data_IF_988265270171
#
_entry.id   IF_988265270171
#
_cell.length_a   1.000
_cell.length_b   1.000
_cell.length_c   1.000
_cell.angle_alpha   90.00
_cell.angle_beta   90.00
_cell.angle_gamma   90.00
#
_symmetry.space_group_name_H-M   'P 1'
#
loop_
_entity.id
_entity.type
_entity.pdbx_description
1 polymer ?
#
# COMPACT_ATOMS: atom_id res chain seq x y z
N UNK A 1 9.73 -2.85 47.69
CA UNK A 1 10.18 -1.97 46.81
C UNK A 1 10.58 -2.37 45.80
N UNK A 2 10.50 -4.39 45.40
CA UNK A 2 11.23 -4.44 43.77
C UNK A 2 10.35 -4.36 42.88
N UNK A 3 9.00 -4.07 43.09
CA UNK A 3 8.14 -4.04 41.90
C UNK A 3 8.57 -2.45 41.50
N UNK A 4 9.30 -1.56 41.49
CA UNK A 4 9.24 -0.62 40.65
C UNK A 4 10.10 -0.66 39.66
N UNK A 5 11.58 -1.93 40.19
CA UNK A 5 12.44 -2.24 39.02
C UNK A 5 12.16 -2.79 37.80
N UNK A 6 11.11 -3.79 37.77
CA UNK A 6 10.37 -5.11 36.88
C UNK A 6 9.48 -3.93 36.05
N UNK A 7 9.13 -2.61 36.60
CA UNK A 7 7.92 -1.48 35.91
C UNK A 7 9.20 -1.07 34.78
N UNK A 8 10.25 -0.33 35.03
CA UNK A 8 11.31 0.27 34.25
C UNK A 8 11.32 -0.85 33.31
N UNK A 9 11.74 -1.82 33.42
CA UNK A 9 12.15 -3.17 32.72
C UNK A 9 11.57 -3.66 31.58
N UNK A 10 9.88 -3.56 32.35
CA UNK A 10 8.90 -4.00 31.42
C UNK A 10 8.36 -2.34 30.65
N UNK A 11 8.42 -1.78 31.06
CA UNK A 11 8.31 -0.21 30.10
C UNK A 11 9.26 0.13 29.40
N UNK A 12 10.42 -0.43 29.17
CA UNK A 12 11.58 -0.26 28.32
C UNK A 12 11.64 -1.92 27.44
N UNK A 13 11.01 -2.49 27.53
CA UNK A 13 10.79 -3.78 26.90
C UNK A 13 9.53 -3.20 26.08
N UNK A 14 8.32 -2.58 26.59
CA UNK A 14 7.22 -2.23 25.49
C UNK A 14 7.60 -1.34 24.55
N UNK A 15 8.46 -0.35 25.08
CA UNK A 15 8.43 0.41 24.59
C UNK A 15 10.11 0.03 23.34
N UNK A 16 10.66 -1.11 23.28
CA UNK A 16 11.58 -1.98 22.38
C UNK A 16 10.48 -2.43 21.42
N UNK A 17 9.68 -3.05 21.83
CA UNK A 17 8.56 -4.04 20.83
C UNK A 17 7.96 -3.15 19.75
N UNK A 18 7.13 -2.04 20.32
CA UNK A 18 6.43 -0.79 19.74
C UNK A 18 7.38 -0.61 18.68
N UNK A 19 8.61 0.41 19.12
CA UNK A 19 9.66 0.52 18.01
C UNK A 19 9.72 -0.22 17.17
N UNK A 20 9.99 -1.76 17.29
CA UNK A 20 10.15 -2.78 16.37
C UNK A 20 9.18 -2.99 15.41
N UNK A 21 7.65 -3.45 15.85
CA UNK A 21 6.40 -3.13 15.61
C UNK A 21 6.23 -1.84 14.07
N UNK A 22 7.02 -0.66 14.69
CA UNK A 22 6.46 0.90 13.93
C UNK A 22 7.71 0.59 12.69
N UNK A 23 9.07 0.12 13.01
CA UNK A 23 9.87 -0.02 12.10
C UNK A 23 9.14 -1.14 10.99
N UNK A 24 8.39 -2.46 11.59
CA UNK A 24 8.16 -3.17 10.39
C UNK A 24 7.23 -2.67 9.38
N UNK A 25 6.21 -1.31 10.04
CA UNK A 25 5.01 -1.13 9.46
C UNK A 25 5.68 0.36 8.91
N UNK A 26 6.66 0.58 8.49
CA UNK A 26 7.33 1.47 8.22
C UNK A 26 8.22 0.95 6.81
N UNK A 27 9.02 -0.04 7.01
CA UNK A 27 9.62 -0.37 5.97
C UNK A 27 9.43 -1.90 5.16
N UNK A 28 7.74 -1.68 5.20
CA UNK A 28 7.30 -2.76 4.38
C UNK A 28 5.62 -2.34 3.76
N UNK A 29 5.31 -2.39 2.68
CA UNK A 29 4.13 -1.76 2.23
C UNK A 29 3.05 -3.02 2.66
N UNK A 30 1.80 -2.92 2.97
CA UNK A 30 0.94 -3.77 3.31
C UNK A 30 0.64 -4.43 4.24
N UNK A 31 1.16 -3.80 5.06
CA UNK A 31 1.43 -4.45 6.73
C UNK A 31 -0.29 -4.34 7.25
N UNK A 32 -1.15 -5.38 6.99
CA UNK A 32 -2.11 -5.76 7.98
C UNK A 32 -1.87 -6.02 9.87
N UNK A 33 -2.39 -5.81 10.78
CA UNK A 33 -2.28 -6.00 12.23
C UNK A 33 -3.80 -6.71 12.20
N UNK A 34 -3.21 -8.06 12.38
CA UNK A 34 -4.48 -9.54 12.22
C UNK A 34 -4.71 -9.58 14.16
N UNK A 35 -3.90 -9.36 14.94
CA UNK A 35 -3.82 -8.77 16.39
C UNK A 35 -2.87 -8.31 17.14
N UNK A 36 -3.42 -7.12 17.27
CA UNK A 36 -2.59 -6.17 18.56
C UNK A 36 -1.04 -6.39 19.33
N UNK A 37 -0.34 -6.35 19.44
CA UNK A 37 0.89 -6.64 19.84
C UNK A 37 1.75 -7.89 19.40
N UNK A 38 0.90 -9.14 18.48
CA UNK A 38 1.08 -10.58 18.93
C UNK A 38 0.91 -10.61 17.08
N UNK A 39 0.53 -10.36 15.97
CA UNK A 39 0.71 -10.80 14.64
C UNK A 39 0.00 -10.25 13.74
N UNK A 40 1.18 -10.19 12.76
CA UNK A 40 1.12 -8.83 11.69
C UNK A 40 1.30 -10.11 10.19
N UNK A 41 0.26 -8.99 8.78
CA UNK A 41 0.53 -10.00 7.68
C UNK A 41 1.75 -9.22 7.20
N UNK A 42 2.50 -9.07 6.45
CA UNK A 42 3.03 -8.19 5.36
C UNK A 42 2.79 -9.18 3.96
N UNK A 43 2.20 -7.99 2.46
CA UNK A 43 1.73 -8.57 1.30
C UNK A 43 2.80 -7.68 0.47
N UNK A 44 3.07 -9.15 -0.50
CA UNK A 44 4.12 -8.75 -1.25
C UNK A 44 4.30 -9.20 -2.44
N UNK A 45 4.81 -9.03 -3.60
CA UNK A 45 4.58 -9.45 -4.98
C UNK A 45 6.30 -10.15 -5.09
N UNK A 46 6.32 -11.39 -5.83
CA UNK A 46 7.27 -12.27 -6.12
C UNK A 46 7.10 -12.47 -7.89
N UNK A 47 7.91 -11.74 -8.22
CA UNK A 47 6.92 -11.51 -9.95
C UNK A 47 5.44 -11.15 -9.46
N UNK A 48 4.86 -12.17 -10.60
CA UNK A 48 3.27 -12.16 -11.00
C UNK A 48 2.70 -12.70 -9.88
N UNK A 49 3.37 -13.00 -8.89
CA UNK A 49 2.90 -14.03 -7.53
C UNK A 49 2.30 -13.23 -6.30
N UNK A 50 1.12 -12.89 -5.76
CA UNK A 50 0.91 -12.31 -4.80
C UNK A 50 1.10 -13.20 -3.31
N UNK A 51 2.36 -12.84 -2.91
CA UNK A 51 2.54 -13.96 -1.12
C UNK A 51 2.80 -12.52 -0.28
N UNK A 52 2.41 -13.51 1.28
CA UNK A 52 2.85 -12.93 2.39
C UNK A 52 3.39 -13.46 3.16
N UNK A 53 3.72 -12.72 3.99
CA UNK A 53 4.80 -12.85 4.97
C UNK A 53 4.49 -12.93 6.82
N UNK A 54 3.61 -13.76 7.31
CA UNK A 54 3.24 -14.00 8.71
C UNK A 54 4.33 -13.75 9.70
N UNK A 55 3.88 -12.79 10.64
CA UNK A 55 4.73 -11.99 11.72
C UNK A 55 3.95 -12.52 12.52
N UNK A 56 5.04 -13.36 13.69
CA UNK A 56 4.50 -13.97 14.89
C UNK A 56 5.28 -13.02 16.23
N UNK A 57 4.62 -12.93 17.17
CA UNK A 57 5.65 -12.08 18.11
C UNK A 57 5.41 -12.87 19.52
N UNK A 58 6.12 -13.19 20.05
CA UNK A 58 5.80 -13.85 21.11
C UNK A 58 5.72 -13.03 22.72
N UNK A 59 4.86 -13.12 23.68
CA UNK A 59 4.98 -11.49 25.15
C UNK A 59 6.38 -11.46 25.07
N UNK A 60 7.70 -12.61 25.08
CA UNK A 60 8.76 -11.80 25.76
C UNK A 60 9.60 -11.18 24.30
N UNK A 61 9.07 -10.90 22.93
CA UNK A 61 9.75 -9.93 22.09
C UNK A 61 9.56 -8.15 22.42
N UNK A 62 10.81 -8.29 22.32
CA UNK A 62 12.31 -8.47 21.21
C UNK A 62 13.48 -9.30 22.01
N UNK A 63 13.14 -9.64 23.03
CA UNK A 63 14.41 -10.50 23.87
C UNK A 63 14.30 -12.05 23.10
N UNK A 64 13.18 -12.58 22.71
CA UNK A 64 13.41 -13.77 22.18
C UNK A 64 12.91 -12.87 20.22
N UNK A 65 13.63 -13.40 19.28
CA UNK A 65 13.23 -13.36 18.21
C UNK A 65 11.47 -13.54 17.06
N UNK A 66 11.46 -12.88 16.43
CA UNK A 66 10.19 -13.37 15.88
C UNK A 66 9.98 -14.45 15.14
N UNK A 67 8.70 -15.25 14.94
CA UNK A 67 8.37 -16.04 14.12
C UNK A 67 8.05 -15.28 13.06
N UNK A 68 8.44 -15.97 11.82
CA UNK A 68 8.36 -15.52 10.70
C UNK A 68 7.29 -17.02 9.20
N UNK A 69 6.55 -16.67 9.09
CA UNK A 69 6.29 -17.76 8.20
C UNK A 69 5.81 -17.31 6.76
N UNK A 70 5.83 -17.87 5.60
CA UNK A 70 5.18 -17.63 4.40
C UNK A 70 4.38 -18.01 4.03
N UNK A 71 3.28 -17.53 3.18
CA UNK A 71 2.18 -17.78 2.47
C UNK A 71 2.24 -17.36 0.78
N UNK A 72 1.74 -18.49 -0.09
CA UNK A 72 1.38 -20.11 -0.24
C UNK A 72 2.79 -20.56 0.36
N UNK A 73 2.50 -21.93 0.35
CA UNK A 73 3.39 -22.46 0.81
C UNK A 73 5.06 -22.48 -0.41
N UNK A 74 6.01 -22.32 -0.19
CA UNK A 74 7.26 -22.79 -0.79
C UNK A 74 8.26 -23.36 -0.70
N UNK A 75 9.01 -23.77 -1.41
CA UNK A 75 10.07 -24.36 -1.44
C UNK A 75 11.11 -23.20 -1.55
N UNK A 76 12.33 -23.07 -0.97
CA UNK A 76 13.16 -22.04 -0.59
C UNK A 76 14.46 -22.26 0.18
N UNK A 77 15.46 -21.73 0.31
CA UNK A 77 16.24 -22.65 0.99
C UNK A 77 16.81 -21.80 2.70
N UNK A 78 15.79 -20.54 2.78
CA UNK A 78 15.79 -20.00 3.94
C UNK A 78 14.27 -20.38 4.51
N UNK A 79 13.75 -21.47 3.81
CA UNK A 79 12.51 -21.78 4.47
C UNK A 79 12.58 -23.61 5.02
N UNK A 80 11.86 -23.90 5.98
CA UNK A 80 11.91 -25.36 6.65
C UNK A 80 10.33 -25.98 5.85
N UNK A 81 9.99 -27.00 5.82
CA UNK A 81 8.79 -27.80 5.73
C UNK A 81 7.44 -27.13 6.15
N UNK A 82 7.45 -26.31 7.16
CA UNK A 82 6.07 -25.98 8.02
C UNK A 82 6.08 -24.45 7.33
N UNK A 83 7.04 -23.83 6.11
CA UNK A 83 7.03 -22.76 5.79
C UNK A 83 7.41 -21.69 6.44
N UNK A 84 7.80 -21.70 7.97
CA UNK A 84 8.73 -21.27 8.85
C UNK A 84 10.16 -20.57 8.00
N UNK A 85 10.21 -19.46 8.33
CA UNK A 85 11.88 -19.13 7.65
C UNK A 85 12.77 -18.91 8.53
N UNK A 86 13.57 -19.85 8.61
CA UNK A 86 13.98 -20.12 9.55
C UNK A 86 16.18 -19.66 9.50
N UNK A 87 16.23 -19.78 8.03
CA UNK A 87 17.87 -19.85 7.70
C UNK A 87 18.44 -18.45 6.65
N UNK A 88 17.19 -17.23 7.47
CA UNK A 88 17.20 -15.85 6.73
C UNK A 88 18.45 -15.15 7.39
N UNK A 89 19.88 -14.45 7.12
CA UNK A 89 20.86 -13.82 7.61
C UNK A 89 20.37 -13.21 9.11
N UNK A 90 18.86 -11.74 8.91
CA UNK A 90 18.94 -11.18 9.73
C UNK A 90 18.21 -11.29 10.52
N UNK A 91 17.99 -12.83 10.77
CA UNK A 91 16.55 -13.37 11.70
C UNK A 91 17.48 -14.35 12.43
N UNK A 92 18.50 -15.16 11.89
CA UNK A 92 19.44 -16.01 12.79
C UNK A 92 20.08 -15.34 13.53
N UNK A 93 20.73 -14.18 13.36
CA UNK A 93 21.12 -13.23 14.14
C UNK A 93 20.63 -11.80 14.55
N UNK A 94 19.28 -12.58 15.05
CA UNK A 94 18.13 -11.24 15.38
C UNK A 94 18.27 -11.00 16.89
N UNK A 95 18.43 -9.62 17.40
CA UNK A 95 18.46 -9.26 18.63
C UNK A 95 17.51 -8.26 19.45
N UNK A 96 17.47 -7.92 20.20
CA UNK A 96 17.10 -6.53 20.82
C UNK A 96 16.97 -4.87 20.15
N UNK A 97 18.75 -5.05 19.34
CA UNK A 97 19.16 -3.95 18.82
C UNK A 97 18.98 -4.10 17.24
N UNK A 98 18.34 -5.23 16.50
CA UNK A 98 18.30 -5.32 15.54
C UNK A 98 16.82 -4.93 14.75
N UNK A 99 16.74 -4.72 13.54
CA UNK A 99 15.61 -3.77 13.02
C UNK A 99 14.58 -4.88 12.22
N UNK A 100 13.02 -5.37 12.91
CA UNK A 100 12.38 -6.37 12.44
C UNK A 100 11.93 -6.11 11.13
N UNK A 101 11.57 -4.74 10.76
CA UNK A 101 11.15 -4.12 9.30
C UNK A 101 12.17 -4.10 8.06
N UNK A 102 13.85 -3.94 8.40
CA UNK A 102 14.32 -4.14 7.70
C UNK A 102 14.76 -6.62 7.65
N UNK A 103 15.04 -6.56 8.33
CA UNK A 103 14.65 -8.10 8.13
C UNK A 103 13.49 -8.36 7.46
N UNK A 104 12.24 -8.26 7.93
CA UNK A 104 11.23 -8.79 6.73
C UNK A 104 11.42 -8.24 5.16
N UNK A 105 11.96 -6.72 5.00
CA UNK A 105 11.99 -6.60 4.18
C UNK A 105 13.40 -6.85 3.33
N UNK A 106 14.40 -7.21 3.93
CA UNK A 106 15.46 -8.16 3.27
C UNK A 106 14.52 -9.31 2.66
N UNK A 107 13.91 -9.75 3.22
CA UNK A 107 13.63 -11.25 3.24
C UNK A 107 12.29 -11.44 2.03
N UNK A 108 12.04 -10.58 1.81
CA UNK A 108 11.03 -9.97 1.04
C UNK A 108 11.87 -9.22 -0.55
N UNK A 109 13.14 -8.94 -0.40
CA UNK A 109 14.02 -8.41 -2.04
C UNK A 109 14.49 -9.99 -1.82
N UNK A 110 14.70 -11.13 -1.17
CA UNK A 110 15.79 -12.36 -1.79
C UNK A 110 14.13 -13.03 -2.82
N UNK A 111 12.99 -12.85 -2.14
CA UNK A 111 11.80 -13.82 -2.32
C UNK A 111 11.44 -13.08 -3.68
N UNK A 112 11.83 -11.92 -4.12
CA UNK A 112 11.30 -11.31 -5.32
C UNK A 112 12.35 -11.24 -6.39
N UNK A 113 13.45 -11.43 -5.66
CA UNK A 113 14.98 -11.90 -6.40
C UNK A 113 15.04 -13.37 -7.02
N UNK A 114 14.95 -14.09 -6.60
CA UNK A 114 14.94 -15.75 -6.35
C UNK A 114 13.22 -16.31 -5.90
N UNK A 115 12.20 -16.01 -7.01
CA UNK A 115 11.59 -16.63 -6.67
C UNK A 115 10.68 -18.01 -7.02
N UNK A 116 10.55 -17.98 -4.87
CA UNK A 116 10.17 -19.64 -4.79
C UNK A 116 9.36 -20.59 -5.45
N UNK A 117 9.40 -21.59 -5.92
CA UNK A 117 8.58 -22.96 -6.38
C UNK A 117 7.55 -22.79 -5.45
N UNK A 118 6.06 -23.27 -5.68
CA UNK A 118 5.09 -23.50 -5.10
C UNK A 118 5.28 -25.01 -5.10
N UNK A 119 4.59 -24.99 -3.65
CA UNK A 119 4.49 -27.12 -3.35
C UNK A 119 3.29 -27.72 -4.12
N UNK A 120 2.26 -26.65 -4.52
CA UNK A 120 1.16 -27.21 -5.62
C UNK A 120 0.98 -26.65 -6.72
N UNK A 121 1.49 -27.81 -7.78
CA UNK A 121 1.51 -28.09 -9.35
C UNK A 121 1.66 -29.72 -9.47
N UNK A 122 1.01 -30.07 -8.72
CA UNK A 122 0.43 -31.59 -9.14
C UNK A 122 -0.68 -32.23 -8.71
N UNK A 123 -1.75 -30.87 -9.55
CA UNK A 123 -2.91 -31.77 -10.03
C UNK A 123 -3.26 -31.70 -11.45
N UNK A 124 -2.87 -31.60 -12.67
CA UNK A 124 -3.81 -31.69 -14.23
C UNK A 124 -2.74 -32.68 -14.92
N UNK A 125 -3.52 -33.18 -15.89
CA UNK A 125 -3.24 -34.50 -16.31
C UNK A 125 -2.24 -34.12 -17.58
N UNK A 126 -1.17 -33.98 -17.82
CA UNK A 126 -0.32 -33.84 -18.88
C UNK A 126 -0.50 -36.01 -19.61
N UNK A 127 -1.05 -35.82 -20.70
CA UNK A 127 -1.30 -37.19 -21.53
C UNK A 127 -0.02 -37.63 -21.45
N UNK A 128 0.61 -38.69 -21.44
CA UNK A 128 2.14 -38.92 -21.73
C UNK A 128 1.45 -39.67 -23.69
N UNK A 129 2.22 -39.39 -24.44
CA UNK A 129 2.26 -39.46 -25.92
C UNK A 129 2.52 -40.29 -25.79
N UNK A 130 2.97 -41.71 -26.22
CA UNK A 130 3.54 -43.35 -26.32
C UNK A 130 3.86 -43.97 -27.34
N UNK A 131 4.98 -43.30 -28.24
CA UNK A 131 6.07 -44.22 -28.96
C UNK A 131 7.38 -43.32 -29.03
N UNK A 132 8.53 -43.65 -29.15
CA UNK A 132 8.85 -45.81 -30.05
C UNK A 132 10.19 -45.76 -29.23
N UNK A 133 10.39 -47.24 -29.03
CA UNK A 133 11.27 -48.05 -29.02
C UNK A 133 12.74 -47.69 -28.36
N UNK A 134 12.38 -48.81 -27.31
CA UNK A 134 13.78 -49.68 -26.73
C UNK A 134 14.89 -49.26 -26.86
N UNK A 135 15.69 -48.85 -25.75
CA UNK A 135 17.13 -48.44 -25.74
C UNK A 135 18.42 -49.29 -24.57
N UNK A 136 18.13 -50.29 -23.46
CA UNK A 136 18.71 -50.53 -22.84
C UNK A 136 19.27 -50.35 -21.47
N UNK A 137 19.93 -50.96 -20.60
CA UNK A 137 21.40 -51.21 -19.52
C UNK A 137 21.19 -49.92 -18.61
N UNK A 138 20.96 -49.97 -17.57
CA UNK A 138 21.59 -49.24 -16.30
C UNK A 138 22.52 -50.38 -15.63
N UNK A 139 23.38 -50.10 -14.47
CA UNK A 139 24.15 -49.22 -13.97
C UNK A 139 26.15 -49.13 -13.69
N UNK A 140 26.38 -48.27 -13.36
CA UNK A 140 27.25 -48.11 -12.11
C UNK A 140 27.76 -46.97 -11.40
N UNK A 141 28.47 -46.68 -10.03
CA UNK A 141 28.81 -46.38 -8.95
C UNK A 141 29.98 -45.75 -9.35
N UNK A 142 30.22 -44.24 -9.00
CA UNK A 142 31.66 -43.28 -8.56
C UNK A 142 31.27 -43.10 -7.34
N UNK A 143 31.94 -43.28 -5.85
CA UNK A 143 31.85 -42.86 -4.57
C UNK A 143 32.91 -42.24 -3.83
N UNK A 144 32.17 -40.89 -3.53
CA UNK A 144 33.26 -39.88 -2.81
C UNK A 144 32.65 -39.33 -1.48
N UNK A 145 33.40 -39.01 -0.15
CA UNK A 145 33.59 -39.32 0.47
C UNK A 145 33.49 -38.77 2.20
N UNK A 146 32.88 -38.61 2.73
CA UNK A 146 32.47 -37.56 4.05
C UNK A 146 33.79 -37.88 4.94
N UNK A 147 34.11 -37.09 6.17
CA UNK A 147 34.72 -37.11 7.24
C UNK A 147 33.99 -36.70 8.34
N UNK A 148 33.77 -37.52 9.54
CA UNK A 148 33.22 -37.81 10.85
C UNK A 148 33.64 -37.62 11.92
N UNK A 149 33.43 -37.22 13.08
CA UNK A 149 32.11 -37.08 13.50
C UNK A 149 31.93 -35.81 14.33
N UNK A 150 31.42 -34.81 15.67
CA UNK A 150 31.42 -35.66 16.52
C UNK A 150 30.08 -34.83 17.27
N UNK A 151 30.01 -35.33 18.45
CA UNK A 151 28.22 -34.80 19.21
C UNK A 151 28.77 -35.16 20.58
N UNK A 152 28.59 -34.40 21.21
CA UNK A 152 28.15 -33.80 22.63
C UNK A 152 28.05 -32.96 23.38
N UNK A 153 27.45 -32.98 24.27
CA UNK A 153 26.27 -33.61 25.31
C UNK A 153 25.34 -33.11 26.02
N UNK A 154 24.41 -34.57 26.86
CA UNK A 154 23.10 -34.00 27.29
C UNK A 154 23.86 -33.09 29.02
N UNK A 155 23.17 -32.17 29.51
CA UNK A 155 22.95 -32.38 30.74
C UNK A 155 21.64 -31.18 31.59
N UNK A 156 20.90 -31.52 32.20
CA UNK A 156 19.94 -30.92 32.74
C UNK A 156 20.03 -30.79 34.33
N UNK A 157 20.02 -29.61 35.27
CA UNK A 157 19.20 -29.53 36.79
C UNK A 157 18.35 -28.45 37.07
N UNK A 158 17.87 -28.92 38.14
CA UNK A 158 17.02 -28.09 39.62
C UNK A 158 16.62 -26.68 38.88
N UNK A 159 15.68 -26.23 39.44
CA UNK A 159 14.53 -26.45 39.92
C UNK A 159 14.63 -25.86 41.29
N UNK A 160 14.22 -24.43 42.09
CA UNK A 160 13.26 -24.47 43.05
C UNK A 160 13.43 -22.62 43.08
N UNK A 161 11.68 -22.92 43.83
CA UNK A 161 11.24 -21.77 44.70
C UNK A 161 11.75 -20.72 45.33
N UNK A 162 10.12 -19.71 45.57
CA UNK A 162 9.62 -18.67 46.18
C UNK A 162 10.04 -18.86 46.97
N UNK A 163 10.71 -17.50 48.28
CA UNK A 163 9.44 -16.60 49.04
C UNK A 163 8.69 -15.12 48.83
N UNK A 164 7.48 -15.17 49.67
CA UNK A 164 6.89 -13.70 49.48
C UNK A 164 7.94 -12.85 50.67
N UNK A 165 7.05 -11.97 50.36
CA UNK A 165 6.93 -10.56 51.88
C UNK A 165 6.52 -9.21 51.77
N UNK A 166 6.14 -8.90 52.68
CA UNK A 166 5.12 -7.82 52.26
C UNK A 166 5.53 -6.62 52.83
N UNK A 167 4.92 -5.30 52.33
CA UNK A 167 4.67 -3.95 52.54
C UNK A 167 5.06 -2.91 53.51
N UNK A 168 5.96 -1.98 53.22
CA UNK A 168 5.48 -0.83 54.11
C UNK A 168 5.53 0.38 53.23
N UNK A 169 5.20 1.43 53.66
CA UNK A 169 4.96 3.03 53.13
C UNK A 169 6.11 4.07 53.35
N UNK A 170 5.96 4.91 52.03
CA UNK A 170 6.43 5.97 51.79
C UNK A 170 6.01 7.15 50.94
N UNK A 171 5.40 8.27 51.36
CA UNK A 171 5.19 9.54 50.00
C UNK A 171 6.53 10.32 49.89
N UNK A 172 6.56 11.10 48.51
CA UNK A 172 5.30 12.08 48.11
C UNK A 172 5.54 12.83 47.48
N UNK A 173 4.71 13.13 46.64
CA UNK A 173 4.70 14.50 45.51
C UNK A 173 6.31 14.27 44.40
N UNK A 174 5.26 13.97 42.95
CA UNK A 174 3.91 14.68 42.77
C UNK A 174 3.89 16.14 42.58
N UNK A 175 4.00 16.82 40.88
CA UNK A 175 3.28 17.52 40.43
C UNK A 175 3.04 16.92 39.29
N UNK A 176 1.66 17.23 38.95
CA UNK A 176 0.66 16.71 38.01
C UNK A 176 -0.10 17.70 36.93
N UNK A 177 0.47 17.72 35.61
CA UNK A 177 -0.15 18.18 34.60
C UNK A 177 -0.91 17.44 33.56
N UNK A 178 -2.30 17.37 34.29
CA UNK A 178 -3.57 16.47 33.30
C UNK A 178 -3.35 17.31 31.70
N UNK A 179 -4.12 16.50 30.47
CA UNK A 179 -4.49 16.67 29.50
C UNK A 179 -5.08 14.89 29.17
N UNK A 180 -6.69 15.23 29.18
CA UNK A 180 -7.37 14.21 28.75
C UNK A 180 -7.68 14.66 27.27
N UNK A 181 -6.82 14.05 26.19
CA UNK A 181 -7.79 13.90 25.01
C UNK A 181 -7.29 12.47 24.32
N UNK A 182 -8.27 12.00 23.81
CA UNK A 182 -8.44 10.47 23.18
C UNK A 182 -7.74 10.60 21.95
N UNK A 183 -7.22 8.98 21.85
CA UNK A 183 -6.09 8.58 20.60
C UNK A 183 -7.33 9.04 18.97
N UNK A 184 -6.19 9.05 18.03
CA UNK A 184 -6.78 8.64 16.55
C UNK A 184 -4.92 8.46 15.87
N UNK A 185 -5.09 7.44 15.41
CA UNK A 185 -3.30 7.08 15.21
C UNK A 185 -3.49 7.05 13.36
N UNK A 186 -2.86 7.98 13.19
CA UNK A 186 -2.36 8.19 11.75
C UNK A 186 -1.06 8.09 11.92
N UNK A 187 0.09 7.72 11.12
CA UNK A 187 1.62 7.79 11.67
C UNK A 187 1.85 7.84 10.10
N UNK A 188 1.81 8.81 9.50
CA UNK A 188 3.45 8.82 8.09
C UNK A 188 4.81 9.33 9.02
N UNK A 189 5.70 9.01 8.53
CA UNK A 189 7.24 8.97 8.73
C UNK A 189 7.42 10.22 9.42
N UNK A 190 8.65 10.55 9.99
CA UNK A 190 9.87 11.52 10.68
C UNK A 190 11.00 11.20 10.65
N UNK A 191 11.75 10.81 9.56
CA UNK A 191 13.27 10.57 9.88
C UNK A 191 14.12 11.91 9.91
N UNK A 192 15.07 11.73 11.26
CA UNK A 192 15.63 12.69 11.88
C UNK A 192 17.35 12.90 10.72
N UNK A 193 17.50 13.86 10.05
CA UNK A 193 18.95 14.25 10.03
C UNK A 193 18.61 16.11 10.02
N UNK A 194 20.06 16.48 10.23
CA UNK A 194 20.54 17.82 9.98
C UNK A 194 21.23 18.06 8.85
N UNK A 195 20.39 19.60 8.27
CA UNK A 195 21.12 19.91 6.72
C UNK A 195 22.24 20.62 6.70
N UNK A 196 22.12 20.81 4.94
CA UNK A 196 23.15 21.32 4.36
C UNK A 196 22.88 22.18 3.23
N UNK A 197 23.11 22.98 2.81
CA UNK A 197 22.42 24.07 1.74
C UNK A 197 22.33 23.55 -0.20
N UNK A 198 21.19 24.03 -0.48
CA UNK A 198 20.93 24.67 -1.61
C UNK A 198 21.69 24.38 -3.24
N UNK A 199 21.21 23.53 -3.88
CA UNK A 199 21.86 23.21 -5.12
C UNK A 199 19.94 23.25 -6.27
N UNK A 200 19.83 23.47 -7.30
CA UNK A 200 18.69 24.30 -8.20
C UNK A 200 18.36 22.64 -8.70
N UNK A 201 17.15 22.69 -8.81
CA UNK A 201 16.30 22.60 -10.29
C UNK A 201 15.18 23.49 -10.47
N UNK A 202 14.57 24.32 -11.37
CA UNK A 202 13.45 24.97 -11.52
C UNK A 202 12.59 24.26 -12.92
N UNK A 203 11.29 23.46 -12.54
CA UNK A 203 10.81 23.48 -13.46
C UNK A 203 9.40 24.29 -13.43
N UNK A 204 8.81 24.31 -14.67
CA UNK A 204 7.92 25.62 -15.11
C UNK A 204 6.81 24.79 -14.83
N UNK A 205 6.32 25.51 -13.94
CA UNK A 205 4.63 24.60 -13.76
C UNK A 205 3.42 25.81 -14.79
N UNK A 206 3.85 25.19 -16.02
CA UNK A 206 2.54 25.94 -17.12
C UNK A 206 1.28 24.89 -16.68
N UNK A 207 -0.12 25.93 -16.24
CA UNK A 207 -1.15 25.00 -16.14
C UNK A 207 -2.22 26.67 -15.97
N UNK A 208 -3.44 26.31 -17.01
CA UNK A 208 -3.78 27.73 -17.43
C UNK A 208 -5.18 27.38 -16.24
N UNK A 209 -5.57 28.31 -16.01
CA UNK A 209 -7.18 28.72 -15.52
C UNK A 209 -8.18 28.11 -16.73
N UNK A 210 -9.48 27.12 -16.06
CA UNK A 210 -10.16 26.75 -16.63
C UNK A 210 -11.34 26.17 -16.01
N UNK A 211 -12.83 27.00 -15.92
CA UNK A 211 -13.74 26.72 -15.74
C UNK A 211 -14.79 25.61 -16.02
N UNK A 212 -15.09 24.80 -15.44
CA UNK A 212 -15.91 23.58 -15.74
C UNK A 212 -17.42 24.57 -15.69
N UNK A 213 -18.39 24.58 -16.85
CA UNK A 213 -19.80 24.65 -17.17
C UNK A 213 -20.14 23.28 -17.44
N UNK A 214 -21.29 23.62 -17.29
CA UNK A 214 -22.32 22.68 -17.45
C UNK A 214 -23.07 21.90 -18.39
N UNK A 215 -23.09 20.81 -18.92
CA UNK A 215 -24.25 19.93 -19.93
C UNK A 215 -23.53 19.21 -20.18
N UNK A 216 -24.69 17.80 -19.77
CA UNK A 216 -24.91 16.82 -20.61
C UNK A 216 -24.60 15.39 -21.38
N UNK A 217 -25.36 14.37 -21.60
CA UNK A 217 -25.24 13.18 -22.84
C UNK A 217 -24.06 12.58 -22.47
N UNK A 218 -24.38 11.16 -22.38
CA UNK A 218 -23.70 10.25 -21.95
C UNK A 218 -23.23 9.47 -23.59
N UNK A 219 -22.17 9.29 -22.89
CA UNK A 219 -21.71 7.85 -24.28
C UNK A 219 -21.45 6.80 -23.64
N UNK A 220 -21.77 5.47 -23.61
CA UNK A 220 -21.29 4.33 -23.48
C UNK A 220 -20.35 4.37 -24.75
N UNK A 221 -19.16 3.42 -24.63
CA UNK A 221 -18.18 2.96 -25.25
C UNK A 221 -18.31 1.79 -25.78
N UNK A 222 -19.05 1.36 -26.67
CA UNK A 222 -18.79 -0.21 -27.25
C UNK A 222 -17.73 -0.48 -28.54
N UNK A 223 -16.90 -1.38 -28.51
CA UNK A 223 -16.00 -2.15 -29.62
C UNK A 223 -17.17 -2.65 -30.68
N UNK A 224 -16.40 -2.47 -32.07
CA UNK A 224 -17.30 -2.49 -32.72
C UNK A 224 -16.77 -4.22 -33.21
N UNK A 225 -17.67 -5.15 -33.27
CA UNK A 225 -17.18 -6.17 -34.26
C UNK A 225 -19.09 -6.38 -35.39
N UNK A 226 -18.79 -5.46 -35.76
CA UNK A 226 -19.78 -5.41 -37.38
C UNK A 226 -19.12 -5.68 -38.73
N UNK A 227 -19.51 -6.84 -38.87
CA UNK A 227 -19.08 -7.80 -40.62
C UNK A 227 -20.47 -6.64 -41.29
N UNK A 228 -20.00 -5.28 -41.89
CA UNK A 228 -20.85 -5.04 -42.93
C UNK A 228 -20.84 -5.36 -43.92
N UNK A 229 -22.32 -5.81 -44.47
CA UNK A 229 -22.50 -6.17 -45.57
C UNK A 229 -23.37 -5.06 -46.13
N UNK A 230 -22.29 -5.07 -47.47
CA UNK A 230 -23.06 -2.95 -48.17
C UNK A 230 -24.06 -3.75 -49.37
N UNK A 231 -25.35 -2.74 -48.90
CA UNK A 231 -26.28 -3.27 -50.31
C UNK A 231 -25.96 -2.40 -51.60
N UNK A 232 -25.57 -3.35 -52.87
CA UNK A 232 -24.91 -2.74 -53.96
C UNK A 232 -26.63 -2.50 -54.63
N UNK A 233 -27.03 -1.56 -54.34
CA UNK A 233 -28.33 -0.57 -55.70
C UNK A 233 -27.41 -0.68 -56.87
N UNK A 234 -27.66 -1.59 -57.77
CA UNK A 234 -26.98 -1.27 -59.17
C UNK A 234 -27.66 -0.61 -60.58
N UNK A 235 -27.81 0.37 -60.60
CA UNK A 235 -28.61 1.17 -61.18
C UNK A 235 -28.40 0.40 -62.96
N UNK A 236 -29.99 -0.62 -63.14
CA UNK A 236 -29.90 -0.60 -64.99
C UNK A 236 -30.08 0.50 -65.67
N UNK A 237 -29.13 0.70 -66.66
CA UNK A 237 -29.09 2.10 -67.90
C UNK A 237 -29.64 1.19 -68.94
N UNK A 238 -30.82 1.83 -69.79
CA UNK A 238 -31.09 1.28 -70.59
C UNK A 238 -30.56 1.83 -71.93
N UNK A 239 -29.98 1.10 -72.88
CA UNK A 239 -30.25 0.74 -74.44
C UNK A 239 -30.21 -0.39 -75.16
N UNK A 240 -30.31 0.34 -76.47
CA UNK A 240 -30.96 -1.39 -77.08
C UNK A 240 -29.39 -2.03 -78.15
N UNK A 241 -30.10 -3.35 -78.47
CA UNK A 241 -29.20 -3.84 -79.96
C UNK A 241 -30.52 -5.18 -80.38
N UNK A 242 -30.00 -6.11 -81.61
CA UNK A 242 -31.28 -6.44 -81.88
C UNK A 242 -31.25 -8.02 -81.95
N UNK A 243 -31.93 -8.60 -82.57
CA UNK A 243 -32.61 -10.48 -82.89
C UNK A 243 -31.39 -10.62 -84.05
N UNK A 244 -31.26 -12.19 -83.84
CA UNK A 244 -32.11 -12.90 -83.93
C UNK A 244 -32.67 -14.10 -83.09
N UNK A 245 -33.28 -14.33 -82.72
CA UNK A 245 -34.22 -15.66 -82.61
C UNK A 245 -33.56 -17.07 -82.67
N UNK A 246 -33.84 -17.81 -81.55
CA UNK A 246 -34.20 -19.23 -81.55
C UNK A 246 -34.38 -19.91 -80.32
N UNK A 247 -35.23 -20.72 -79.97
CA UNK A 247 -35.83 -20.81 -79.00
C UNK A 247 -36.10 -21.68 -77.99
N UNK A 248 -35.30 -21.43 -76.76
CA UNK A 248 -36.16 -22.19 -75.55
C UNK A 248 -36.76 -21.71 -74.51
N UNK A 249 -38.08 -22.12 -74.40
CA UNK A 249 -38.84 -21.60 -73.43
C UNK A 249 -38.70 -22.05 -71.92
N UNK A 250 -37.29 -21.66 -71.57
CA UNK A 250 -37.11 -21.33 -70.15
C UNK A 250 -37.53 -21.10 -69.06
N UNK A 251 -38.60 -20.96 -68.60
CA UNK A 251 -39.39 -20.35 -67.82
C UNK A 251 -38.12 -19.12 -67.03
N UNK A 252 -38.65 -17.84 -66.80
CA UNK A 252 -38.12 -16.89 -66.24
C UNK A 252 -38.68 -17.06 -64.22
N UNK A 253 -37.20 -18.45 -63.37
CA UNK A 253 -38.07 -18.93 -62.51
C UNK A 253 -37.16 -17.50 -61.62
N UNK A 254 -38.02 -17.19 -60.76
CA UNK A 254 -37.58 -16.44 -59.64
C UNK A 254 -36.24 -17.05 -58.68
N UNK A 255 -35.52 -16.11 -58.69
CA UNK A 255 -34.16 -16.82 -58.12
C UNK A 255 -34.27 -15.69 -56.35
N UNK A 256 -35.05 -15.06 -56.04
CA UNK A 256 -34.93 -14.42 -54.92
C UNK A 256 -36.55 -14.31 -54.30
N UNK A 257 -36.87 -15.24 -54.68
CA UNK A 257 -38.59 -15.52 -54.18
C UNK A 257 -38.56 -17.14 -55.04
N UNK A 258 -38.11 -18.15 -54.67
CA UNK A 258 -38.18 -19.82 -55.17
C UNK A 258 -39.16 -19.96 -55.31
N UNK A 259 -40.39 -19.91 -54.14
CA UNK A 259 -41.70 -20.14 -53.71
C UNK A 259 -42.72 -19.81 -54.96
N UNK A 260 -42.41 -18.55 -55.44
CA UNK A 260 -42.95 -18.00 -56.76
C UNK A 260 -43.20 -19.19 -57.87
N UNK A 261 -42.43 -20.07 -57.97
CA UNK A 261 -42.32 -20.67 -58.74
C UNK A 261 -42.77 -22.09 -58.92
N UNK A 262 -43.43 -22.05 -57.70
CA UNK A 262 -44.16 -23.06 -57.39
C UNK A 262 -45.93 -23.14 -57.12
N UNK A 263 -45.93 -21.90 -57.70
CA UNK A 263 -47.53 -21.44 -57.77
C UNK A 263 -48.01 -21.65 -59.36
N UNK A 264 -49.88 -21.92 -59.39
CA UNK A 264 -49.99 -21.67 -60.89
C UNK A 264 -50.27 -20.32 -61.44
N UNK A 265 -50.14 -20.08 -62.72
CA UNK A 265 -50.46 -18.80 -63.22
C UNK A 265 -51.81 -18.05 -62.76
N UNK A 266 -52.78 -18.98 -62.49
CA UNK A 266 -53.99 -18.31 -61.62
C UNK A 266 -53.82 -17.84 -60.01
N UNK A 267 -52.97 -18.58 -59.20
CA UNK A 267 -52.36 -18.12 -57.88
C UNK A 267 -51.68 -17.18 -57.71
N UNK A 268 -50.50 -16.99 -59.16
CA UNK A 268 -49.86 -15.81 -59.28
C UNK A 268 -50.67 -14.22 -59.46
N UNK A 269 -51.67 -14.62 -60.33
CA UNK A 269 -52.63 -13.88 -60.87
C UNK A 269 -53.45 -13.43 -59.70
N UNK A 270 -54.10 -14.16 -58.62
CA UNK A 270 -54.81 -13.65 -57.39
C UNK A 270 -53.31 -12.66 -56.12
N UNK A 271 -52.25 -13.27 -56.23
CA UNK A 271 -51.33 -12.78 -55.52
C UNK A 271 -50.71 -11.60 -56.04
N UNK A 272 -51.34 -11.07 -57.23
CA UNK A 272 -50.99 -9.34 -58.18
C UNK A 272 -52.25 -9.25 -58.07
N UNK A 273 -52.83 -9.25 -57.76
CA UNK A 273 -54.53 -8.54 -57.59
C UNK A 273 -54.99 -8.24 -56.53
N UNK A 274 -54.50 -8.77 -55.01
CA UNK A 274 -54.59 -8.66 -54.07
C UNK A 274 -53.63 -8.68 -52.32
N UNK A 275 -53.09 -7.44 -52.11
CA UNK A 275 -52.27 -6.70 -51.58
C UNK A 275 -52.32 -7.92 -50.56
N UNK A 276 -53.56 -7.82 -49.52
CA UNK A 276 -53.71 -8.76 -48.25
C UNK A 276 -52.80 -10.30 -48.86
N UNK A 277 -53.19 -10.44 -50.02
CA UNK A 277 -52.26 -11.99 -49.97
C UNK A 277 -50.41 -11.98 -50.29
N UNK A 278 -50.21 -10.67 -50.57
CA UNK A 278 -48.76 -10.65 -50.76
C UNK A 278 -48.41 -10.32 -49.37
N UNK A 279 -48.95 -9.84 -48.70
CA UNK A 279 -48.24 -10.08 -47.22
C UNK A 279 -48.70 -11.15 -46.48
N UNK A 280 -49.29 -12.00 -46.66
CA UNK A 280 -49.93 -12.98 -46.77
C UNK A 280 -49.01 -14.52 -46.69
N UNK A 281 -48.35 -14.04 -48.11
CA UNK A 281 -47.15 -14.69 -48.58
C UNK A 281 -45.70 -14.04 -48.19
N UNK A 282 -45.62 -12.88 -48.13
CA UNK A 282 -44.31 -12.17 -47.55
C UNK A 282 -43.63 -12.77 -45.82
N UNK A 283 -45.14 -12.55 -45.51
CA UNK A 283 -45.23 -12.86 -44.10
C UNK A 283 -44.83 -15.12 -43.70
N UNK A 284 -44.85 -15.76 -44.70
CA UNK A 284 -44.47 -16.84 -44.50
C UNK A 284 -42.89 -16.85 -45.64
N UNK A 285 -42.20 -16.18 -45.99
CA UNK A 285 -41.32 -16.10 -46.46
C UNK A 285 -39.76 -16.47 -45.62
N UNK A 286 -39.05 -17.36 -45.79
CA UNK A 286 -38.26 -17.70 -44.50
C UNK A 286 -37.27 -16.58 -44.22
N UNK A 287 -36.65 -15.53 -45.37
CA UNK A 287 -36.01 -14.45 -45.10
C UNK A 287 -36.34 -13.54 -44.42
N UNK A 288 -37.49 -13.17 -44.30
CA UNK A 288 -38.46 -12.08 -44.13
C UNK A 288 -38.77 -12.73 -41.88
N UNK A 289 -39.17 -14.00 -42.27
CA UNK A 289 -39.27 -14.52 -40.76
C UNK A 289 -38.11 -14.30 -39.94
N UNK A 290 -37.15 -14.94 -40.36
CA UNK A 290 -35.40 -15.18 -39.56
C UNK A 290 -34.68 -13.57 -39.57
N UNK A 291 -35.42 -12.46 -40.26
CA UNK A 291 -35.16 -10.84 -39.89
C UNK A 291 -35.52 -10.42 -38.70
N UNK A 292 -36.97 -11.03 -38.78
CA UNK A 292 -38.51 -10.68 -37.89
C UNK A 292 -38.30 -10.69 -36.45
N UNK A 293 -38.08 -12.19 -36.84
CA UNK A 293 -37.05 -12.93 -35.42
C UNK A 293 -35.34 -12.43 -34.61
N UNK A 294 -34.68 -12.13 -35.67
CA UNK A 294 -33.58 -11.01 -35.44
C UNK A 294 -33.40 -10.02 -35.01
N UNK A 295 -35.01 -8.95 -35.30
CA UNK A 295 -35.20 -8.10 -34.35
C UNK A 295 -36.02 -7.81 -33.67
N UNK A 296 -36.79 -8.98 -32.94
CA UNK A 296 -37.18 -9.83 -32.04
C UNK A 296 -36.14 -9.90 -30.83
N UNK A 297 -35.27 -10.81 -30.89
CA UNK A 297 -34.05 -11.54 -30.57
C UNK A 297 -33.44 -9.62 -29.95
N UNK A 298 -33.18 -8.81 -30.97
CA UNK A 298 -32.22 -7.96 -30.89
C UNK A 298 -33.31 -6.71 -29.97
N UNK A 299 -34.46 -6.89 -29.85
CA UNK A 299 -35.61 -5.89 -28.98
C UNK A 299 -35.35 -6.70 -27.28
N UNK A 300 -35.37 -7.70 -27.23
CA UNK A 300 -34.88 -8.07 -26.30
C UNK A 300 -33.33 -8.32 -25.36
N UNK A 301 -32.75 -7.96 -26.41
CA UNK A 301 -31.25 -8.06 -25.68
C UNK A 301 -30.79 -6.80 -25.93
N UNK A 302 -31.74 -5.40 -25.95
CA UNK A 302 -31.62 -3.76 -25.98
C UNK A 302 -32.23 -3.59 -24.66
N UNK A 303 -33.35 -4.26 -24.15
CA UNK A 303 -34.02 -3.86 -23.45
C UNK A 303 -33.35 -4.66 -21.94
N UNK A 304 -33.46 -6.12 -21.83
CA UNK A 304 -32.72 -6.54 -21.05
C UNK A 304 -31.24 -5.96 -20.88
N UNK A 305 -30.49 -5.56 -21.22
CA UNK A 305 -29.23 -4.55 -21.04
C UNK A 305 -29.49 -3.41 -20.47
N UNK A 306 -30.71 -2.66 -21.55
CA UNK A 306 -31.03 -1.20 -20.46
C UNK A 306 -31.67 -1.48 -19.06
N UNK A 307 -32.48 -2.50 -18.62
CA UNK A 307 -32.94 -2.98 -17.27
C UNK A 307 -31.43 -3.59 -16.58
N UNK A 308 -30.10 -3.96 -17.09
CA UNK A 308 -29.21 -4.22 -16.39
C UNK A 308 -28.11 -3.33 -16.15
N UNK A 309 -28.53 -2.34 -16.85
CA UNK A 309 -27.50 -0.99 -16.67
C UNK A 309 -28.26 -0.26 -15.90
N UNK A 310 -29.77 0.25 -15.73
CA UNK A 310 -30.20 1.10 -14.74
C UNK A 310 -30.18 -0.13 -13.29
N UNK A 311 -30.25 -1.26 -13.18
CA UNK A 311 -29.75 -1.87 -12.31
C UNK A 311 -28.47 -1.59 -11.29
N UNK A 312 -27.80 -1.33 -12.43
CA UNK A 312 -26.22 -0.58 -11.36
C UNK A 312 -26.14 0.50 -11.38
N UNK A 313 -27.16 1.46 -11.26
CA UNK A 313 -27.33 2.83 -10.99
C UNK A 313 -27.64 3.53 -9.91
N UNK A 314 -28.03 2.43 -9.03
CA UNK A 314 -27.96 3.15 -7.47
C UNK A 314 -26.84 2.30 -6.94
N UNK A 315 -26.13 1.13 -7.00
CA UNK A 315 -24.67 1.21 -6.79
C UNK A 315 -23.72 1.42 -7.36
N UNK A 316 -23.31 2.49 -8.26
CA UNK A 316 -22.94 3.39 -8.91
C UNK A 316 -22.61 5.13 -7.82
N UNK A 317 -24.35 5.08 -7.78
CA UNK A 317 -24.04 6.25 -6.62
C UNK A 317 -23.73 5.87 -5.80
N UNK A 318 -24.50 5.24 -4.82
CA UNK A 318 -23.65 4.99 -3.53
C UNK A 318 -22.19 5.05 -3.29
N UNK A 319 -21.39 4.28 -4.75
CA UNK A 319 -20.21 4.05 -4.42
C UNK A 319 -19.55 5.40 -5.16
N UNK A 320 -20.34 6.23 -5.73
CA UNK A 320 -19.58 7.95 -5.89
C UNK A 320 -19.39 8.57 -4.52
N UNK A 321 -20.70 8.45 -4.03
CA UNK A 321 -21.11 8.97 -2.45
C UNK A 321 -19.77 8.87 -1.66
N UNK A 322 -19.64 7.44 -1.81
CA UNK A 322 -18.79 6.63 -0.76
C UNK A 322 -17.16 7.12 -0.81
N UNK A 323 -17.13 7.26 -2.06
CA UNK A 323 -15.86 7.72 -2.80
C UNK A 323 -15.72 9.43 -2.34
N UNK A 324 -16.46 10.38 -2.41
CA UNK A 324 -16.56 11.61 -2.18
C UNK A 324 -16.66 12.01 -0.77
N UNK A 325 -17.17 10.95 0.07
CA UNK A 325 -16.91 11.19 2.12
C UNK A 325 -15.65 10.62 2.24
N UNK A 326 -14.54 9.52 1.65
CA UNK A 326 -13.36 9.54 1.40
C UNK A 326 -12.33 10.50 1.28
N UNK A 327 -12.68 11.00 0.42
CA UNK A 327 -12.30 11.89 -0.53
C UNK A 327 -11.95 13.48 0.86
N UNK A 328 -13.43 13.92 0.75
CA UNK A 328 -13.69 14.48 2.50
C UNK A 328 -12.74 14.49 3.51
N UNK A 329 -13.07 13.25 4.09
CA UNK A 329 -12.37 12.53 5.11
C UNK A 329 -10.56 12.80 5.59
N UNK A 330 -10.30 12.32 4.02
CA UNK A 330 -8.74 11.75 3.89
C UNK A 330 -8.29 14.07 3.51
N UNK A 331 -9.11 14.60 2.86
CA UNK A 331 -8.67 16.02 3.11
C UNK A 331 -8.45 17.20 4.46
N UNK A 332 -9.69 16.43 5.10
CA UNK A 332 -9.15 16.88 6.40
C UNK A 332 -8.49 16.24 7.71
N UNK A 333 -8.42 14.99 7.22
CA UNK A 333 -6.89 14.23 8.16
C UNK A 333 -6.07 14.54 7.46
N UNK A 334 -5.46 14.94 6.33
CA UNK A 334 -4.45 16.33 5.67
C UNK A 334 -4.19 17.46 6.36
N UNK A 335 -5.02 18.27 6.48
CA UNK A 335 -5.46 19.81 7.15
C UNK A 335 -4.92 19.27 8.52
N UNK A 336 -5.22 18.45 9.13
CA UNK A 336 -5.14 18.55 10.56
C UNK A 336 -3.80 17.88 11.25
N UNK A 337 -3.18 17.07 10.48
CA UNK A 337 -1.72 16.47 10.14
C UNK A 337 -0.89 17.90 9.81
N UNK A 338 -1.07 18.30 8.83
CA UNK A 338 -0.27 19.66 8.40
C UNK A 338 -0.15 20.24 10.11
N UNK A 339 -1.62 20.59 10.48
CA UNK A 339 -1.54 21.76 11.70
C UNK A 339 -0.44 21.03 12.69
N UNK A 340 -0.90 19.79 12.88
CA UNK A 340 0.26 19.16 13.80
C UNK A 340 1.55 19.24 13.64
N UNK A 341 2.17 18.68 12.41
CA UNK A 341 3.54 18.88 12.20
C UNK A 341 3.69 20.24 12.40
N UNK A 342 3.14 21.78 11.76
CA UNK A 342 3.21 22.93 11.82
C UNK A 342 3.32 23.37 13.44
N UNK A 343 2.84 22.99 14.68
CA UNK A 343 3.26 22.91 15.63
C UNK A 343 4.15 22.46 16.45
N UNK A 344 4.26 20.93 15.75
CA UNK A 344 5.82 20.24 16.27
C UNK A 344 6.65 20.72 15.78
N UNK A 345 7.23 21.22 14.49
CA UNK A 345 8.28 21.62 13.81
C UNK A 345 8.65 23.34 14.74
N UNK A 346 7.45 23.95 15.09
CA UNK A 346 7.37 25.46 16.00
C UNK A 346 8.41 25.48 17.17
N UNK A 347 8.00 24.33 18.03
CA UNK A 347 8.47 23.90 19.35
C UNK A 347 9.58 22.50 19.16
N UNK A 348 9.60 21.98 18.36
CA UNK A 348 11.22 21.42 18.10
C UNK A 348 12.10 22.34 18.44
N UNK A 349 12.05 23.01 17.21
CA UNK A 349 13.06 24.52 17.55
C UNK A 349 13.48 25.43 18.36
N UNK A 350 12.34 25.15 19.10
CA UNK A 350 12.75 25.93 20.49
C UNK A 350 13.72 25.58 21.21
N UNK A 351 13.16 24.13 21.10
CA UNK A 351 14.01 23.31 21.75
C UNK A 351 14.93 22.40 20.94
N UNK A 352 15.98 22.85 19.80
CA UNK A 352 16.97 22.45 19.50
C UNK A 352 18.22 22.89 20.38
N UNK A 353 19.22 22.06 19.87
CA UNK A 353 20.52 22.19 21.21
C UNK A 353 21.12 23.61 21.09
N UNK A 354 21.44 23.64 19.59
CA UNK A 354 21.98 24.93 19.03
C UNK A 354 21.17 25.86 19.76
N UNK A 355 19.89 26.05 19.69
CA UNK A 355 18.77 27.03 19.93
C UNK A 355 18.93 27.59 21.43
N UNK A 356 19.13 26.47 22.19
CA UNK A 356 19.04 26.28 23.96
C UNK A 356 20.36 27.20 24.11
N UNK A 357 21.50 26.57 23.26
CA UNK A 357 22.65 27.17 23.83
C UNK A 357 23.13 28.40 23.19
N UNK A 358 22.68 29.01 22.04
CA UNK A 358 21.63 30.39 21.90
C UNK A 358 21.30 31.57 22.74
N UNK A 359 20.41 30.55 23.50
CA UNK A 359 19.71 31.04 24.47
C UNK A 359 20.13 31.47 26.04
N UNK A 360 21.12 30.07 25.96
CA UNK A 360 22.29 29.93 27.08
C UNK A 360 23.41 31.40 27.00
N UNK A 361 23.72 31.70 25.90
CA UNK A 361 24.75 32.35 25.41
C UNK A 361 23.97 33.79 25.71
N UNK A 362 23.11 34.33 25.26
CA UNK A 362 22.27 35.90 25.71
C UNK A 362 21.65 35.92 26.96
N UNK A 363 21.12 34.94 27.93
CA UNK A 363 20.83 35.10 28.98
C UNK A 363 22.47 35.47 30.17
N UNK A 364 23.49 34.71 29.70
CA UNK A 364 25.33 35.03 30.33
C UNK A 364 25.63 36.38 30.00
N UNK A 365 25.66 36.96 28.86
CA UNK A 365 25.39 38.41 28.43
C UNK A 365 24.70 39.21 28.70
N UNK A 366 23.33 39.33 29.27
CA UNK A 366 21.74 39.86 30.00
C UNK A 366 22.74 39.65 31.22
N UNK A 367 23.64 38.85 31.61
CA UNK A 367 23.67 38.76 33.22
C UNK A 367 24.57 39.63 33.38
N UNK A 368 25.77 39.42 32.53
CA UNK A 368 26.55 40.49 32.65
C UNK A 368 26.68 42.34 32.89
N UNK A 369 25.73 42.20 31.73
CA UNK A 369 25.23 43.68 31.47
C UNK A 369 24.55 44.28 33.00
N UNK A 370 23.30 43.32 33.34
CA UNK A 370 22.82 43.49 35.02
C UNK A 370 23.93 43.58 36.15
N UNK A 371 25.03 43.23 35.73
CA UNK A 371 25.91 43.37 36.88
C UNK A 371 26.68 44.37 36.17
N UNK A 372 26.86 44.92 35.55
CA UNK A 372 27.76 46.37 35.16
C UNK A 372 26.41 47.29 35.64
N UNK A 373 25.05 46.96 35.30
CA UNK A 373 24.12 47.76 36.19
C UNK A 373 23.84 48.03 37.56
N UNK A 374 24.44 46.70 38.35
CA UNK A 374 24.25 46.88 39.87
C UNK A 374 25.60 47.63 40.08
N UNK A 375 26.68 47.60 39.72
CA UNK A 375 27.89 48.13 39.92
C UNK A 375 27.66 50.00 39.68
N UNK A 376 26.87 50.14 38.54
CA UNK A 376 26.86 51.71 38.53
C UNK A 376 26.00 52.00 39.33
N UNK A 377 24.97 51.19 39.69
CA UNK A 377 23.75 51.86 40.79
C UNK A 377 24.64 52.19 41.91
N UNK A 378 25.44 50.98 42.29
CA UNK A 378 26.06 51.25 43.62
C UNK A 378 27.17 52.14 43.33
N UNK A 379 28.28 52.90 42.62
CA UNK A 379 29.12 53.55 42.47
C UNK A 379 27.87 55.08 42.07
N UNK A 380 26.52 55.21 41.97
CA UNK A 380 25.80 56.42 41.90
C UNK A 380 25.18 56.48 43.32
N UNK A 381 25.30 55.42 44.35
CA UNK A 381 25.32 55.61 45.87
C UNK A 381 23.25 55.21 45.88
N UNK A 382 22.86 54.94 44.48
CA UNK A 382 21.54 54.17 44.48
C UNK A 382 21.18 53.32 45.56
N UNK A 383 21.76 52.65 45.76
CA UNK A 383 22.18 51.38 46.81
C UNK A 383 23.07 50.51 47.57
N UNK A 384 23.09 50.81 48.50
CA UNK A 384 24.17 50.53 49.70
C UNK A 384 24.90 49.33 49.41
N UNK A 385 25.93 49.10 50.35
CA UNK A 385 26.84 48.05 50.68
C UNK A 385 26.30 46.77 50.67
N UNK A 386 25.16 46.36 51.35
CA UNK A 386 24.78 44.95 51.78
C UNK A 386 23.65 44.45 50.37
N UNK A 387 23.29 45.89 49.41
CA UNK A 387 22.36 45.21 48.71
C UNK A 387 23.21 44.93 47.62
N UNK A 388 24.16 45.83 47.11
CA UNK A 388 25.03 45.35 46.45
C UNK A 388 25.43 43.95 46.39
N UNK A 389 26.30 43.91 47.88
CA UNK A 389 27.09 42.64 47.21
C UNK A 389 25.94 41.16 47.47
N UNK A 390 24.70 41.35 47.76
CA UNK A 390 23.58 40.59 47.75
C UNK A 390 23.54 40.57 46.20
N UNK A 391 22.96 41.33 45.51
CA UNK A 391 22.47 41.26 44.20
C UNK A 391 23.52 40.96 42.77
N UNK A 392 24.54 41.81 43.00
CA UNK A 392 25.73 41.76 42.34
C UNK A 392 26.54 40.22 42.58
N UNK A 393 26.74 39.53 43.81
CA UNK A 393 26.92 38.11 43.78
C UNK A 393 25.87 36.75 43.03
N UNK A 394 25.12 37.48 43.29
CA UNK A 394 24.06 36.47 43.01
C UNK A 394 24.03 36.48 41.18
N UNK A 395 23.96 37.45 40.38
CA UNK A 395 23.80 37.86 39.52
C UNK A 395 25.30 37.17 38.44
N UNK A 396 25.92 37.62 39.18
CA UNK A 396 27.61 37.40 38.68
C UNK A 396 27.44 35.68 38.63
N UNK A 397 27.15 34.91 40.10
CA UNK A 397 27.19 33.50 39.78
C UNK A 397 26.33 32.80 39.02
N UNK A 398 24.92 33.52 38.48
CA UNK A 398 24.03 33.42 38.07
C UNK A 398 24.70 32.89 36.10
N UNK A 399 25.10 34.29 36.07
CA UNK A 399 26.13 34.17 34.42
C UNK A 399 27.08 33.57 34.43
N UNK A 400 28.18 32.84 35.66
CA UNK A 400 28.78 32.62 35.16
C UNK A 400 28.65 30.82 35.15
N UNK A 401 27.27 30.58 35.91
CA UNK A 401 26.53 29.13 35.73
C UNK A 401 25.66 29.13 34.29
N UNK A 402 25.30 30.06 33.45
CA UNK A 402 24.82 30.29 32.05
C UNK A 402 26.21 29.79 30.82
N UNK A 403 27.15 30.42 31.13
CA UNK A 403 28.21 30.52 30.28
C UNK A 403 28.65 29.58 30.45
N UNK A 404 29.01 28.94 31.75
CA UNK A 404 29.72 27.53 32.11
C UNK A 404 28.50 26.09 31.32
N UNK A 405 27.59 26.35 31.08
CA UNK A 405 26.42 25.47 30.58
C UNK A 405 26.55 25.50 29.26
N UNK A 406 26.56 27.03 28.75
CA UNK A 406 26.52 27.72 27.16
C UNK A 406 27.80 26.47 26.43
N UNK A 407 29.02 27.06 26.92
CA UNK A 407 30.61 26.29 26.73
C UNK A 407 31.12 24.77 26.60
N UNK A 408 29.94 23.73 27.62
CA UNK A 408 30.00 22.64 27.39
C UNK A 408 29.08 22.37 26.36
N UNK A 409 27.85 22.65 26.35
CA UNK A 409 26.64 22.31 25.13
C UNK A 409 27.56 22.52 23.70
N UNK A 410 27.91 23.89 23.66
CA UNK A 410 28.82 24.00 22.79
C UNK A 410 30.50 22.91 22.19
N UNK A 411 30.72 22.56 23.18
CA UNK A 411 31.79 21.28 22.99
C UNK A 411 31.38 20.17 22.38
N UNK A 412 30.19 19.33 23.32
CA UNK A 412 29.32 18.41 23.06
C UNK A 412 28.69 18.36 21.64
N UNK A 413 28.11 19.96 21.33
CA UNK A 413 27.00 19.79 19.76
C UNK A 413 28.45 19.81 18.74
N UNK A 414 30.05 20.39 18.97
CA UNK A 414 30.87 19.81 18.02
C UNK A 414 31.78 18.59 17.95
N UNK A 415 31.62 17.98 19.19
CA UNK A 415 31.82 16.92 19.36
C UNK A 415 31.29 15.56 18.17
N UNK A 416 29.64 16.28 19.03
CA UNK A 416 28.49 15.16 17.71
C UNK A 416 28.86 15.31 16.26
N UNK A 417 29.17 16.40 15.92
CA UNK A 417 29.00 17.28 14.72
C UNK A 417 29.90 16.67 13.96
N UNK A 418 31.62 16.34 14.38
CA UNK A 418 32.70 15.45 14.63
C UNK A 418 32.49 14.45 14.18
N UNK A 419 31.46 13.54 15.27
CA UNK A 419 31.57 12.05 14.88
C UNK A 419 30.18 11.84 13.77
N UNK A 420 29.88 13.03 12.96
CA UNK A 420 28.81 12.68 12.17
C UNK A 420 27.20 12.53 12.08
N UNK A 421 27.03 12.96 13.63
CA UNK A 421 25.64 12.58 13.98
C UNK A 421 24.70 14.42 13.79
#
# INVERSE_FOLDING_TARGET
MISRIFRGENENVAVKRKRQIDTLKIFNDNVVELREDVEYQVQFNAGERRMAIMVSLSPEFPLEKPVLRVSPPIKHPWCNEHNEITSAPGLLNFTVHSDLGRVVQAIIREFSKNPPQLLEEISSGSIKSHRDSQGRNSPSYSLQQYPEITLASYNSYYNTQYPQYSSANANTCIYNYNHTNSGTVYVTEGHTKFGSPSQHSAYVATSRSGSLHNTDATRYNSNHHGTYLNSHYVNANYHQQSLPNQAQIKLRQSIAFPELNNLSNEELRWLSEDDDRVDEFLDKHSDLKDINTAIDDAIDWVQKTAEANVAKEPELRELQSDVANKVQTVTALKARYDQLIQRYNKLSEAFTPDHIKECLRKAADESHEESERIAEDFLNRKIDVERFLSTYIECRKLGQARRTKEEKLAHQLNELKRAGY
#
